data_IF_049788485322
#
_entry.id   IF_049788485322
#
_cell.length_a   1.000
_cell.length_b   1.000
_cell.length_c   1.000
_cell.angle_alpha   90.00
_cell.angle_beta   90.00
_cell.angle_gamma   90.00
#
_symmetry.space_group_name_H-M   'P 1'
#
loop_
_entity.id
_entity.type
_entity.pdbx_description
1 polymer ?
#
# COMPACT_ATOMS: atom_id res chain seq x y z
N UNK A 1 -19.35 -28.95 6.60
CA UNK A 1 -18.60 -27.80 5.90
C UNK A 1 -18.48 -26.04 6.71
N UNK A 2 -17.34 -25.72 6.79
CA UNK A 2 -17.25 -24.10 7.74
C UNK A 2 -18.54 -23.11 6.84
N UNK A 3 -18.95 -22.72 7.71
CA UNK A 3 -20.31 -21.74 7.29
C UNK A 3 -19.70 -20.67 6.74
N UNK A 4 -19.76 -20.44 5.27
CA UNK A 4 -19.37 -19.32 4.34
C UNK A 4 -19.11 -18.06 4.92
N UNK A 5 -20.75 -17.69 6.04
CA UNK A 5 -20.71 -16.53 6.84
C UNK A 5 -19.38 -16.66 7.72
N UNK A 6 -19.63 -17.31 8.48
CA UNK A 6 -18.23 -17.51 9.27
C UNK A 6 -17.10 -17.41 8.75
N UNK A 7 -16.59 -18.27 7.90
CA UNK A 7 -15.38 -17.29 6.62
C UNK A 7 -15.11 -16.62 6.35
N UNK A 8 -15.89 -16.05 5.59
CA UNK A 8 -15.98 -14.31 5.49
C UNK A 8 -15.95 -13.32 6.74
N UNK A 9 -16.85 -13.57 7.48
CA UNK A 9 -16.63 -12.69 8.89
C UNK A 9 -14.91 -13.03 9.11
N UNK A 10 -14.16 -14.12 9.22
CA UNK A 10 -12.87 -14.48 9.41
C UNK A 10 -11.74 -13.42 8.59
N UNK A 11 -12.10 -13.92 7.04
CA UNK A 11 -11.50 -12.91 6.30
C UNK A 11 -11.54 -11.24 6.38
N UNK A 12 -12.91 -11.18 6.17
CA UNK A 12 -13.03 -9.63 6.29
C UNK A 12 -12.25 -8.83 7.52
N UNK A 13 -12.45 -9.44 8.89
CA UNK A 13 -12.05 -8.93 9.92
C UNK A 13 -10.11 -8.92 10.07
N UNK A 14 -9.65 -10.31 9.59
CA UNK A 14 -8.13 -10.17 9.27
C UNK A 14 -7.45 -9.07 8.47
N UNK A 15 -8.32 -9.08 6.75
CA UNK A 15 -7.97 -8.43 5.67
C UNK A 15 -8.66 -6.97 6.28
N UNK A 16 -9.66 -6.28 6.92
CA UNK A 16 -9.68 -5.01 7.27
C UNK A 16 -9.11 -3.98 7.91
N UNK A 17 -8.28 -5.00 8.90
CA UNK A 17 -7.13 -4.81 9.70
C UNK A 17 -5.91 -4.49 9.09
N UNK A 18 -5.38 -5.45 8.06
CA UNK A 18 -4.57 -5.55 7.30
C UNK A 18 -4.40 -4.30 6.12
N UNK A 19 -6.02 -4.33 5.48
CA UNK A 19 -5.94 -2.60 5.12
C UNK A 19 -5.75 -1.79 5.95
N UNK A 20 -6.22 -1.39 6.96
CA UNK A 20 -6.03 0.00 7.55
C UNK A 20 -4.75 0.32 7.99
N UNK A 21 -3.80 -0.87 8.33
CA UNK A 21 -2.51 -0.63 8.56
C UNK A 21 -1.63 -0.69 7.43
N UNK A 22 -1.88 -1.11 6.07
CA UNK A 22 -1.18 -1.12 5.12
C UNK A 22 -1.20 0.31 4.70
N UNK A 23 -2.23 0.63 4.43
CA UNK A 23 -2.57 2.17 3.59
C UNK A 23 -2.11 3.17 4.78
N UNK A 24 -2.58 3.00 5.49
CA UNK A 24 -1.58 4.06 6.76
C UNK A 24 -0.07 3.89 6.46
N UNK A 25 0.11 2.76 5.86
CA UNK A 25 1.90 2.82 5.75
C UNK A 25 2.11 3.20 4.51
N UNK A 26 1.59 3.46 3.53
CA UNK A 26 1.36 3.61 2.17
C UNK A 26 1.47 5.31 2.61
N UNK A 27 0.43 5.85 3.32
CA UNK A 27 0.24 7.04 3.49
C UNK A 27 1.06 7.78 4.11
N UNK A 28 1.72 7.58 5.20
CA UNK A 28 2.34 8.39 6.20
C UNK A 28 4.14 7.71 5.68
N UNK A 29 4.55 6.64 5.38
CA UNK A 29 6.07 6.51 4.91
C UNK A 29 6.40 7.38 4.18
N UNK A 30 6.23 8.32 2.90
CA UNK A 30 7.17 9.23 2.63
C UNK A 30 7.43 10.32 3.72
N UNK A 31 6.33 10.44 4.44
CA UNK A 31 6.11 11.83 5.61
C UNK A 31 7.59 11.58 6.49
N UNK A 32 8.25 10.60 6.91
CA UNK A 32 9.09 9.97 7.30
C UNK A 32 10.52 10.47 6.69
N UNK A 33 11.38 11.60 6.99
CA UNK A 33 12.77 11.24 6.55
C UNK A 33 13.70 10.59 6.82
N UNK A 34 13.34 10.02 7.74
CA UNK A 34 14.62 8.46 7.90
C UNK A 34 14.08 7.57 7.11
N UNK A 35 13.21 7.40 6.23
CA UNK A 35 12.82 6.75 5.50
C UNK A 35 12.76 6.66 4.26
N UNK A 36 13.41 7.98 4.07
CA UNK A 36 13.58 9.05 2.45
C UNK A 36 14.93 7.70 1.95
N UNK A 37 15.21 6.87 2.48
CA UNK A 37 16.08 6.06 2.13
C UNK A 37 15.73 4.82 1.33
N UNK A 38 16.50 4.14 0.73
CA UNK A 38 16.30 2.75 -0.42
C UNK A 38 15.46 1.47 0.21
N UNK A 39 15.50 1.72 1.80
CA UNK A 39 14.92 0.49 2.12
C UNK A 39 13.28 1.31 2.79
N UNK A 40 13.02 2.01 2.96
CA UNK A 40 11.70 2.94 2.87
C UNK A 40 10.94 2.76 1.29
N UNK A 41 11.89 2.66 0.81
CA UNK A 41 11.71 2.74 -0.61
C UNK A 41 10.77 1.87 -0.96
N UNK A 42 11.47 0.24 -0.55
CA UNK A 42 11.05 -0.75 -0.81
C UNK A 42 10.24 -0.83 0.30
N UNK A 43 9.90 -0.61 1.87
CA UNK A 43 8.91 -0.62 2.70
C UNK A 43 7.50 -0.27 2.07
N UNK A 44 7.64 0.74 1.23
CA UNK A 44 6.87 2.20 0.67
C UNK A 44 5.68 0.68 -0.06
N UNK A 45 7.28 0.07 -1.08
CA UNK A 45 6.19 -0.91 -2.63
C UNK A 45 5.81 -1.51 -1.92
N UNK A 46 5.92 -2.40 -1.14
CA UNK A 46 5.85 -3.26 -0.51
C UNK A 46 4.75 -3.10 0.29
N UNK A 47 3.92 -2.40 1.12
CA UNK A 47 3.15 -2.03 1.69
C UNK A 47 1.92 -1.41 0.78
N UNK A 48 2.56 -0.97 -0.18
CA UNK A 48 1.59 -0.88 -1.40
C UNK A 48 0.30 -1.99 -1.84
N UNK A 49 1.76 -2.86 -2.38
CA UNK A 49 1.36 -4.25 -2.74
C UNK A 49 0.57 -4.96 -1.75
N UNK A 50 0.76 -4.56 -0.45
CA UNK A 50 -0.16 -5.33 0.76
C UNK A 50 -1.09 -5.05 1.21
N UNK A 51 -1.34 -3.43 0.75
CA UNK A 51 -2.39 -2.40 1.25
C UNK A 51 -3.78 -3.29 -0.21
N UNK A 52 -3.07 -3.06 -1.64
CA UNK A 52 -4.00 -3.87 -2.41
C UNK A 52 -3.89 -5.08 -2.12
N UNK A 53 -3.46 -6.11 -1.97
CA UNK A 53 -3.72 -7.37 -1.51
C UNK A 53 -5.32 -7.62 -0.65
N UNK A 54 -5.29 -6.79 0.23
CA UNK A 54 -5.75 -6.68 1.72
C UNK A 54 -7.14 -5.69 1.43
N UNK A 55 -7.22 -5.09 0.84
CA UNK A 55 -8.44 -4.18 0.11
C UNK A 55 -8.84 -5.37 -1.28
N UNK A 56 -9.02 -5.83 -1.72
CA UNK A 56 -9.31 -7.01 -2.59
C UNK A 56 -9.71 -7.95 -1.47
N UNK A 57 -9.41 -8.57 -0.96
CA UNK A 57 -9.58 -9.48 0.30
C UNK A 57 -10.47 -9.19 0.91
N UNK A 58 -10.56 -7.71 1.70
CA UNK A 58 -11.65 -7.58 2.62
C UNK A 58 -13.28 -7.12 1.85
N UNK A 59 -13.02 -5.92 0.68
CA UNK A 59 -13.61 -5.90 0.03
C UNK A 59 -14.85 -6.59 -1.08
N UNK A 60 -13.38 -7.44 -2.22
CA UNK A 60 -13.89 -8.47 -2.78
C UNK A 60 -14.28 -10.01 -2.33
N UNK A 61 -12.86 -10.62 -1.94
CA UNK A 61 -12.81 -12.18 -1.81
C UNK A 61 -13.97 -11.97 -0.54
N UNK A 62 -14.37 -11.48 0.36
CA UNK A 62 -15.08 -11.67 2.11
C UNK A 62 -16.37 -11.45 1.27
N UNK A 63 -16.89 -10.64 0.71
CA UNK A 63 -17.93 -10.18 0.61
C UNK A 63 -18.62 -11.70 -0.64
N UNK A 64 -17.63 -11.99 -1.98
CA UNK A 64 -18.24 -12.75 -2.37
C UNK A 64 -18.33 -13.91 -1.60
N UNK A 65 -17.38 -14.81 -0.70
CA UNK A 65 -17.68 -15.79 -0.17
C UNK A 65 -19.40 -15.46 0.98
N UNK A 66 -19.36 -14.40 1.69
CA UNK A 66 -20.67 -14.18 2.81
C UNK A 66 -21.75 -14.08 1.83
N UNK A 67 -21.74 -13.82 0.48
CA UNK A 67 -23.12 -13.46 0.02
C UNK A 67 -23.34 -14.76 -1.24
N UNK A 68 -22.54 -16.11 -1.25
CA UNK A 68 -22.28 -16.90 -2.37
C UNK A 68 -22.20 -16.33 -3.25
N UNK A 69 -21.72 -14.84 -3.73
CA UNK A 69 -21.85 -14.52 -4.80
C UNK A 69 -21.35 -15.31 -6.17
N UNK A 70 -21.86 -16.04 -7.02
CA UNK A 70 -21.41 -16.85 -8.02
C UNK A 70 -20.14 -16.41 -8.62
N UNK A 71 -18.89 -16.08 -8.70
CA UNK A 71 -18.07 -15.51 -9.94
C UNK A 71 -18.64 -15.28 -11.22
N UNK A 72 -19.38 -16.20 -11.56
CA UNK A 72 -20.03 -15.95 -12.73
C UNK A 72 -20.73 -14.93 -12.97
N UNK A 73 -21.17 -14.07 -11.87
CA UNK A 73 -22.00 -12.82 -12.52
C UNK A 73 -21.31 -11.65 -12.27
N UNK A 74 -19.86 -11.71 -11.65
CA UNK A 74 -19.11 -10.52 -11.56
C UNK A 74 -18.55 -10.63 -13.12
N UNK A 75 -18.19 -12.13 -13.66
CA UNK A 75 -16.81 -12.28 -15.30
C UNK A 75 -18.07 -11.76 -16.00
N UNK A 76 -19.85 -11.91 -15.69
CA UNK A 76 -20.81 -11.77 -16.79
C UNK A 76 -20.59 -10.36 -16.29
N UNK A 77 -20.57 -9.88 -15.50
CA UNK A 77 -20.68 -8.17 -15.46
C UNK A 77 -19.43 -7.28 -15.86
N UNK A 78 -18.68 -7.78 -15.84
CA UNK A 78 -17.50 -7.16 -16.58
C UNK A 78 -17.46 -7.34 -17.90
N UNK A 79 -17.40 -8.45 -18.22
CA UNK A 79 -17.40 -8.47 -20.08
C UNK A 79 -18.77 -7.52 -20.51
N UNK A 80 -19.97 -7.87 -19.29
CA UNK A 80 -20.79 -6.64 -19.94
C UNK A 80 -20.58 -5.32 -20.15
N UNK A 81 -20.26 -4.54 -18.96
CA UNK A 81 -19.28 -3.28 -19.09
C UNK A 81 -18.22 -2.89 -20.11
N UNK A 82 -17.67 -3.92 -20.55
CA UNK A 82 -16.47 -3.69 -21.45
C UNK A 82 -17.30 -3.87 -23.05
N UNK A 83 -18.15 -4.39 -22.96
CA UNK A 83 -18.70 -4.80 -24.66
C UNK A 83 -20.12 -3.91 -24.88
N UNK A 84 -20.72 -4.23 -23.30
CA UNK A 84 -22.21 -3.84 -24.16
C UNK A 84 -22.05 -1.67 -24.58
N UNK A 85 -21.29 -0.75 -24.09
CA UNK A 85 -20.74 0.36 -24.74
C UNK A 85 -20.31 0.62 -25.94
N UNK A 86 -19.39 -0.32 -26.27
CA UNK A 86 -18.65 -0.35 -27.65
C UNK A 86 -19.77 -0.75 -28.55
N UNK A 87 -20.74 -1.45 -28.21
CA UNK A 87 -22.21 -2.13 -29.03
C UNK A 87 -22.78 -1.09 -28.82
N UNK A 88 -23.19 -0.17 -27.81
CA UNK A 88 -24.19 0.46 -28.03
C UNK A 88 -23.21 2.05 -28.75
N UNK A 89 -22.51 1.93 -28.88
CA UNK A 89 -21.44 3.28 -29.39
C UNK A 89 -21.16 2.89 -30.73
N UNK A 90 -21.17 1.91 -30.90
CA UNK A 90 -20.97 1.74 -32.40
C UNK A 90 -21.81 0.59 -33.69
N UNK A 91 -22.44 -0.07 -32.97
CA UNK A 91 -23.60 -0.69 -33.39
C UNK A 91 -24.78 -0.14 -33.39
N UNK A 92 -25.13 -0.12 -32.65
CA UNK A 92 -26.46 0.77 -32.75
C UNK A 92 -26.42 1.82 -33.09
N UNK A 93 -25.65 2.96 -33.34
CA UNK A 93 -25.53 4.13 -33.55
C UNK A 93 -24.85 4.77 -35.40
N UNK A 94 -24.97 3.15 -35.66
CA UNK A 94 -24.20 2.83 -37.23
C UNK A 94 -23.18 3.56 -37.65
N UNK A 95 -22.28 3.69 -36.54
CA UNK A 95 -20.75 4.65 -36.52
C UNK A 95 -19.17 3.43 -36.90
N UNK A 96 -19.74 3.14 -38.02
CA UNK A 96 -18.65 1.83 -38.72
C UNK A 96 -17.18 2.43 -38.81
N UNK A 97 -16.59 2.11 -38.88
CA UNK A 97 -15.08 2.15 -39.28
C UNK A 97 -14.79 1.76 -40.57
N UNK A 98 -14.61 2.64 -41.11
CA UNK A 98 -13.94 2.18 -42.87
C UNK A 98 -12.64 2.73 -43.14
N UNK A 99 -12.18 2.05 -44.00
CA UNK A 99 -11.30 2.75 -44.69
C UNK A 99 -11.28 3.65 -46.02
N UNK A 100 -10.54 4.60 -45.59
CA UNK A 100 -10.75 5.89 -46.90
C UNK A 100 -9.54 5.98 -47.91
N UNK A 101 -10.06 5.15 -49.19
CA UNK A 101 -8.58 5.44 -50.11
C UNK A 101 -7.95 6.87 -50.40
N UNK A 102 -8.80 7.56 -50.86
CA UNK A 102 -8.38 9.03 -51.22
C UNK A 102 -7.61 9.53 -49.99
N UNK A 103 -7.06 9.22 -48.69
CA UNK A 103 -6.62 10.18 -47.89
C UNK A 103 -5.62 8.59 -46.95
N UNK A 104 -5.89 7.50 -47.31
CA UNK A 104 -5.27 6.31 -46.88
C UNK A 104 -4.82 6.66 -44.63
N UNK A 105 -6.42 6.58 -44.39
CA UNK A 105 -6.85 6.64 -42.93
C UNK A 105 -7.99 5.87 -42.93
N UNK A 106 -7.95 5.37 -41.61
CA UNK A 106 -9.39 4.65 -41.24
C UNK A 106 -10.36 5.69 -40.61
N UNK A 107 -11.55 5.90 -41.30
CA UNK A 107 -12.56 7.15 -40.66
C UNK A 107 -14.07 6.30 -40.04
N UNK A 108 -14.65 7.04 -39.24
CA UNK A 108 -15.47 6.56 -38.65
C UNK A 108 -17.04 7.20 -40.20
N UNK A 109 -18.25 6.61 -39.82
CA UNK A 109 -19.58 6.82 -40.66
C UNK A 109 -19.45 8.84 -40.45
N UNK A 110 -19.44 9.41 -41.42
CA UNK A 110 -19.59 11.08 -41.36
C UNK A 110 -20.66 11.18 -40.81
N UNK A 111 -21.04 11.20 -39.39
CA UNK A 111 -22.23 11.67 -38.94
C UNK A 111 -22.24 12.61 -38.08
N UNK A 112 -22.90 13.64 -37.58
CA UNK A 112 -22.61 14.81 -36.08
C UNK A 112 -22.53 13.43 -34.70
N UNK A 113 -23.27 12.58 -34.72
CA UNK A 113 -23.06 11.72 -33.89
C UNK A 113 -22.26 10.92 -33.36
N UNK A 114 -21.66 10.07 -34.86
CA UNK A 114 -20.34 9.47 -34.76
C UNK A 114 -19.01 10.05 -34.80
N UNK A 115 -18.92 11.53 -35.07
CA UNK A 115 -17.87 12.55 -34.82
C UNK A 115 -17.68 12.62 -33.18
N UNK A 116 -19.00 13.09 -32.47
CA UNK A 116 -18.63 13.35 -30.73
C UNK A 116 -18.41 12.61 -30.46
N UNK A 117 -18.86 11.30 -30.68
CA UNK A 117 -18.61 9.68 -29.79
C UNK A 117 -16.63 9.46 -30.30
N UNK A 118 -16.63 9.78 -31.03
CA UNK A 118 -15.15 9.65 -31.91
C UNK A 118 -14.14 10.58 -30.83
N UNK A 119 -14.84 11.53 -31.04
CA UNK A 119 -14.04 13.12 -29.92
C UNK A 119 -13.87 12.72 -28.15
N UNK A 120 -14.99 12.22 -27.60
CA UNK A 120 -15.30 12.02 -26.39
C UNK A 120 -14.44 10.53 -25.92
N UNK A 121 -15.12 9.34 -26.87
CA UNK A 121 -14.94 7.92 -26.13
C UNK A 121 -13.80 7.26 -26.74
N UNK A 122 -13.45 8.02 -27.83
CA UNK A 122 -11.46 8.07 -28.30
C UNK A 122 -10.54 8.55 -27.65
N UNK A 123 -10.72 9.68 -28.76
CA UNK A 123 -9.66 11.06 -28.38
C UNK A 123 -9.94 10.94 -26.96
N UNK A 124 -10.99 11.82 -26.76
CA UNK A 124 -10.62 12.68 -24.91
C UNK A 124 -9.97 11.73 -23.89
N UNK A 125 -10.80 10.47 -24.17
CA UNK A 125 -10.32 9.10 -23.05
C UNK A 125 -9.56 8.79 -23.12
N UNK A 126 -8.65 8.49 -24.26
CA UNK A 126 -7.18 8.14 -24.88
C UNK A 126 -6.18 9.27 -24.07
N UNK A 127 -6.69 10.18 -24.51
CA UNK A 127 -5.53 11.45 -23.96
C UNK A 127 -5.59 11.62 -22.64
N UNK A 128 -6.69 11.40 -21.88
CA UNK A 128 -6.48 11.42 -20.17
C UNK A 128 -5.95 10.30 -20.06
N UNK A 129 -5.71 8.88 -20.31
CA UNK A 129 -5.07 7.97 -19.88
C UNK A 129 -3.40 8.49 -19.96
N UNK A 130 -3.07 8.89 -20.96
CA UNK A 130 -1.63 9.13 -21.39
C UNK A 130 -1.02 10.27 -20.30
N UNK A 131 -2.43 11.42 -20.24
CA UNK A 131 -2.03 12.27 -19.17
C UNK A 131 -1.63 11.65 -18.02
N UNK A 132 -2.84 10.96 -17.12
CA UNK A 132 -2.55 10.22 -16.32
C UNK A 132 -1.33 9.66 -15.84
N UNK A 133 -0.88 8.66 -16.72
CA UNK A 133 0.48 7.56 -17.02
C UNK A 133 1.69 8.76 -17.07
N UNK A 134 1.73 9.59 -17.57
CA UNK A 134 2.95 10.68 -17.92
C UNK A 134 3.33 11.31 -16.51
N UNK A 135 2.06 11.95 -16.14
CA UNK A 135 2.16 12.46 -14.60
C UNK A 135 2.51 11.83 -13.77
N UNK A 136 2.09 10.04 -13.56
CA UNK A 136 2.62 9.21 -12.76
C UNK A 136 4.42 9.23 -12.79
N UNK A 137 4.63 8.89 -14.31
CA UNK A 137 6.13 8.52 -14.26
C UNK A 137 7.13 9.83 -14.04
N UNK A 138 6.88 10.96 -14.40
CA UNK A 138 7.27 12.77 -14.32
C UNK A 138 7.42 12.32 -12.37
N UNK A 139 5.82 12.48 -11.77
CA UNK A 139 6.77 12.53 -10.26
C UNK A 139 7.08 11.78 -9.91
N UNK A 140 7.25 10.36 -10.27
CA UNK A 140 8.66 9.24 -10.04
C UNK A 140 9.78 9.38 -10.09
N UNK A 141 10.09 9.83 -11.40
CA UNK A 141 11.81 10.02 -11.57
C UNK A 141 11.97 11.58 -11.01
N UNK A 142 10.97 12.91 -10.66
CA UNK A 142 11.52 13.85 -9.75
C UNK A 142 12.17 13.21 -8.49
N UNK A 143 11.08 12.48 -7.60
CA UNK A 143 11.07 11.85 -6.47
C UNK A 143 12.60 11.22 -6.20
N UNK A 144 12.85 10.64 -6.94
CA UNK A 144 13.78 9.55 -7.44
C UNK A 144 15.24 10.89 -7.31
N UNK A 145 15.13 11.73 -8.28
CA UNK A 145 16.51 12.68 -8.47
C UNK A 145 16.60 13.26 -6.80
N UNK A 146 15.11 14.10 -6.29
CA UNK A 146 14.93 15.01 -5.27
C UNK A 146 16.09 13.87 -3.82
N UNK A 147 15.56 12.56 -3.84
CA UNK A 147 16.12 11.54 -3.23
C UNK A 147 17.12 11.76 -3.11
N UNK A 148 17.97 11.85 -4.05
CA UNK A 148 19.43 10.82 -4.27
C UNK A 148 20.16 12.49 -4.03
N UNK A 149 19.86 13.47 -4.51
CA UNK A 149 20.52 14.88 -4.13
C UNK A 149 20.52 14.96 -2.84
N UNK A 150 19.12 15.09 -2.06
CA UNK A 150 19.42 14.78 -0.56
C UNK A 150 20.05 14.00 0.28
N UNK A 151 20.28 12.89 -0.18
CA UNK A 151 21.74 12.09 0.57
C UNK A 151 22.91 12.40 0.51
N UNK A 152 23.38 13.03 -0.30
CA UNK A 152 24.52 13.56 -0.68
C UNK A 152 24.92 14.81 0.38
N UNK A 153 23.89 15.25 1.02
CA UNK A 153 24.28 16.69 1.45
C UNK A 153 24.52 16.71 2.97
N UNK A 154 24.04 15.81 3.71
CA UNK A 154 24.67 15.08 5.15
C UNK A 154 26.00 13.96 5.68
N UNK A 155 27.12 14.81 5.61
CA UNK A 155 28.12 14.04 6.44
C UNK A 155 28.48 14.86 7.75
N UNK A 156 28.28 14.00 8.83
CA UNK A 156 28.72 14.39 10.50
C UNK A 156 28.61 12.84 11.40
N UNK A 157 29.83 12.61 11.29
CA UNK A 157 30.26 11.32 12.33
C UNK A 157 29.08 11.19 13.20
N UNK A 158 28.41 11.63 13.85
CA UNK A 158 26.93 11.88 14.65
C UNK A 158 25.82 11.06 14.18
N UNK A 159 25.51 11.54 12.92
CA UNK A 159 24.83 11.26 11.80
C UNK A 159 25.15 9.50 11.55
N UNK A 160 26.25 9.31 11.15
CA UNK A 160 26.52 7.65 10.74
C UNK A 160 25.78 6.70 11.69
N UNK A 161 26.57 6.87 13.21
CA UNK A 161 26.27 6.39 14.33
C UNK A 161 24.78 5.61 14.30
N UNK A 162 23.75 7.39 14.33
CA UNK A 162 22.45 7.13 14.62
C UNK A 162 21.87 6.50 13.20
N UNK A 163 22.47 6.31 11.66
CA UNK A 163 21.70 5.80 10.75
C UNK A 163 22.50 4.63 11.32
N UNK A 164 23.36 3.86 11.62
CA UNK A 164 23.69 2.67 11.58
C UNK A 164 22.58 1.86 12.80
N UNK A 165 21.83 2.67 13.65
CA UNK A 165 21.14 1.84 14.65
C UNK A 165 19.79 2.09 13.89
N UNK A 166 19.60 2.89 13.18
CA UNK A 166 18.14 2.66 12.42
C UNK A 166 18.70 1.68 11.39
N UNK A 167 19.22 1.65 10.38
CA UNK A 167 19.54 0.35 9.83
C UNK A 167 19.44 -1.16 10.31
N UNK A 168 20.14 -1.23 11.85
CA UNK A 168 20.12 -2.71 12.35
C UNK A 168 18.57 -3.19 12.86
N UNK A 169 17.71 -1.76 13.33
CA UNK A 169 16.35 -1.78 13.84
C UNK A 169 15.10 -2.36 12.42
N UNK A 170 15.83 -1.70 10.82
CA UNK A 170 14.95 -2.34 10.12
C UNK A 170 15.55 -3.69 9.74
N UNK A 171 16.74 -4.29 9.63
CA UNK A 171 16.74 -5.61 9.46
C UNK A 171 16.17 -6.48 10.29
N UNK A 172 16.33 -6.02 11.88
CA UNK A 172 14.58 -6.93 12.92
C UNK A 172 13.91 -7.17 12.60
N UNK A 173 13.49 -5.99 12.04
CA UNK A 173 11.46 -6.04 11.18
C UNK A 173 11.87 -6.96 9.83
N UNK A 174 12.96 -6.62 8.48
CA UNK A 174 12.75 -7.78 7.66
C UNK A 174 13.00 -8.62 7.89
N UNK A 175 13.88 -9.42 9.17
CA UNK A 175 13.84 -10.80 9.28
C UNK A 175 12.57 -11.42 10.05
N UNK A 176 11.90 -10.65 10.93
CA UNK A 176 10.37 -10.90 11.53
C UNK A 176 9.37 -11.06 10.14
N UNK A 177 9.32 -10.15 9.39
CA UNK A 177 8.38 -10.29 8.29
C UNK A 177 9.00 -11.57 7.29
N UNK A 178 9.88 -11.92 7.59
CA UNK A 178 10.90 -12.92 6.31
C UNK A 178 10.10 -14.32 7.05
N UNK A 179 10.26 -14.69 8.32
CA UNK A 179 10.54 -15.76 9.30
C UNK A 179 8.76 -16.02 9.50
N UNK A 180 7.86 -14.53 9.66
CA UNK A 180 6.34 -14.94 9.16
C UNK A 180 6.25 -15.86 7.86
N UNK A 181 6.84 -15.20 6.59
CA UNK A 181 6.18 -15.47 5.59
C UNK A 181 6.62 -17.04 5.42
N UNK A 182 8.16 -17.31 5.96
CA UNK A 182 8.56 -18.86 6.12
C UNK A 182 7.73 -19.93 6.72
N UNK A 183 6.79 -19.29 7.59
CA UNK A 183 5.91 -19.73 8.30
C UNK A 183 4.46 -20.06 7.98
N UNK A 184 4.34 -19.14 7.24
CA UNK A 184 3.14 -19.21 6.10
C UNK A 184 3.38 -20.70 4.97
N UNK A 185 4.43 -20.44 3.96
CA UNK A 185 4.72 -21.60 3.40
C UNK A 185 5.01 -23.07 4.03
N UNK A 186 5.12 -23.24 4.85
CA UNK A 186 5.18 -24.31 6.17
C UNK A 186 3.89 -24.62 6.20
N UNK A 187 2.90 -23.71 6.68
CA UNK A 187 1.64 -23.85 7.01
C UNK A 187 0.71 -24.46 5.75
N UNK A 188 0.90 -23.83 4.71
CA UNK A 188 0.24 -24.04 3.18
C UNK A 188 0.55 -25.24 2.45
N UNK A 189 1.73 -25.48 2.73
CA UNK A 189 2.52 -26.39 1.57
C UNK A 189 2.75 -27.68 2.52
N UNK A 190 2.90 -27.80 4.00
CA UNK A 190 3.90 -28.96 4.94
C UNK A 190 2.22 -29.39 5.61
N UNK A 191 2.08 -28.88 6.33
CA UNK A 191 0.85 -28.99 7.07
C UNK A 191 -0.69 -28.92 6.65
N UNK A 192 -1.15 -28.09 5.47
CA UNK A 192 -1.91 -28.06 5.07
C UNK A 192 -3.02 -30.05 4.73
N UNK A 193 -1.52 -30.61 3.70
CA UNK A 193 -1.67 -31.84 3.36
C UNK A 193 -2.26 -32.86 4.57
N UNK A 194 -1.56 -32.53 5.98
CA UNK A 194 -2.14 -33.63 6.49
C UNK A 194 -2.81 -33.93 7.28
N UNK A 195 -3.89 -32.73 7.23
CA UNK A 195 -5.26 -32.50 8.18
C UNK A 195 -6.47 -32.62 7.23
N UNK A 196 -7.35 -33.62 7.26
CA UNK A 196 -8.52 -33.58 6.57
C UNK A 196 -9.98 -32.98 6.89
N UNK A 197 -9.66 -31.92 8.06
CA UNK A 197 -10.88 -30.66 8.66
C UNK A 197 -10.67 -29.80 7.83
N UNK A 198 -11.78 -29.28 7.00
CA UNK A 198 -11.85 -28.27 5.94
C UNK A 198 -11.40 -26.96 6.84
N UNK A 199 -12.04 -26.82 8.36
CA UNK A 199 -11.85 -25.37 8.54
C UNK A 199 -10.12 -25.09 9.25
N UNK A 200 -9.48 -26.66 9.37
CA UNK A 200 -8.07 -26.41 10.10
C UNK A 200 -6.90 -26.05 8.30
N UNK A 201 -8.10 -26.68 7.28
CA UNK A 201 -7.23 -25.89 6.18
C UNK A 201 -7.63 -24.89 5.54
N UNK A 202 -8.69 -24.29 6.19
CA UNK A 202 -8.77 -23.31 5.68
C UNK A 202 -8.30 -21.98 6.47
N UNK A 203 -7.85 -22.84 7.77
CA UNK A 203 -6.75 -21.60 9.15
C UNK A 203 -5.32 -21.93 8.10
N UNK A 204 -4.75 -23.09 8.08
CA UNK A 204 -3.21 -23.10 7.32
C UNK A 204 -3.18 -22.44 6.05
N UNK A 205 -4.44 -22.64 5.36
CA UNK A 205 -3.99 -21.67 3.77
C UNK A 205 -4.36 -20.14 3.93
N UNK A 206 -6.22 -20.09 4.00
CA UNK A 206 -6.65 -18.47 3.76
C UNK A 206 -6.73 -17.49 5.34
N UNK A 207 -6.23 -18.24 5.86
CA UNK A 207 -6.36 -17.48 7.13
C UNK A 207 -5.01 -17.14 7.27
N UNK A 208 -4.01 -18.24 7.36
CA UNK A 208 -2.37 -18.01 7.68
C UNK A 208 -1.97 -16.67 6.17
N UNK A 209 -2.47 -17.01 5.08
CA UNK A 209 -2.42 -16.08 4.42
C UNK A 209 -2.21 -14.88 4.40
N UNK A 210 -3.53 -14.21 5.08
CA UNK A 210 -4.68 -12.92 5.17
C UNK A 210 -3.34 -12.63 5.99
N UNK A 211 -3.05 -13.76 7.46
CA UNK A 211 -2.14 -13.03 8.71
C UNK A 211 -0.78 -12.52 8.02
N UNK A 212 -0.07 -13.04 7.46
CA UNK A 212 1.39 -13.18 7.10
C UNK A 212 1.03 -10.74 6.83
N UNK A 213 0.28 -10.79 5.28
CA UNK A 213 -0.13 -9.70 5.09
C UNK A 213 -0.24 -8.49 6.04
N UNK A 214 -1.39 -9.10 7.19
CA UNK A 214 -1.78 -8.13 8.00
C UNK A 214 -0.84 -7.72 8.83
N UNK A 215 0.22 -9.03 9.26
CA UNK A 215 1.43 -9.10 9.97
C UNK A 215 2.24 -7.96 9.52
N UNK A 216 2.59 -8.19 8.01
CA UNK A 216 3.65 -7.48 8.35
C UNK A 216 3.70 -5.41 8.36
N UNK A 217 2.12 -5.13 7.81
CA UNK A 217 1.48 -4.09 8.18
C UNK A 217 1.62 -3.40 9.82
N UNK A 218 1.35 -4.50 10.78
CA UNK A 218 1.93 -4.66 12.37
C UNK A 218 3.23 -4.55 12.24
N UNK A 219 3.78 -5.32 12.03
CA UNK A 219 5.24 -5.14 12.41
C UNK A 219 5.48 -3.61 11.71
N UNK A 220 5.49 -3.00 10.89
CA UNK A 220 5.93 -2.37 10.31
C UNK A 220 5.69 -0.90 10.99
N UNK A 221 4.56 -0.57 11.32
CA UNK A 221 3.85 0.23 11.96
C UNK A 221 4.56 0.50 13.33
N UNK A 222 4.74 -0.86 14.38
CA UNK A 222 5.62 -0.91 15.22
C UNK A 222 7.50 -0.52 15.48
N UNK A 223 7.66 -0.22 14.07
CA UNK A 223 9.41 0.20 13.63
C UNK A 223 9.32 1.96 14.72
N UNK A 224 10.00 2.03 15.35
CA UNK A 224 10.31 3.14 15.83
C UNK A 224 10.58 4.38 15.63
N UNK A 225 10.12 3.97 14.12
CA UNK A 225 10.47 5.60 12.94
C UNK A 225 9.14 6.11 12.58
N UNK A 226 8.01 4.93 12.78
CA UNK A 226 6.30 4.82 12.20
C UNK A 226 5.78 5.87 13.56
N UNK A 227 6.07 5.30 15.02
CA UNK A 227 5.86 5.76 15.88
C UNK A 227 5.96 7.39 16.43
N UNK A 228 7.10 7.95 15.83
CA UNK A 228 6.84 9.16 15.46
C UNK A 228 5.74 10.15 15.18
N UNK A 229 5.24 9.53 13.81
CA UNK A 229 4.45 9.89 13.12
C UNK A 229 2.70 9.84 13.90
N UNK A 230 2.92 8.78 15.14
CA UNK A 230 1.69 8.98 15.74
C UNK A 230 1.65 9.45 17.41
N UNK A 231 0.98 10.54 16.91
CA UNK A 231 0.80 11.49 18.54
C UNK A 231 0.57 10.64 20.00
N UNK A 232 -0.51 9.87 19.32
CA UNK A 232 -1.21 9.12 20.36
C UNK A 232 -0.21 8.39 21.25
N UNK A 233 1.40 7.80 20.53
CA UNK A 233 1.49 7.36 21.08
C UNK A 233 3.17 7.84 22.02
N UNK A 234 3.34 9.08 22.06
CA UNK A 234 4.18 10.15 22.47
C UNK A 234 3.51 9.70 23.74
N UNK A 235 4.50 8.82 24.94
CA UNK A 235 4.25 8.72 26.32
C UNK A 235 4.63 10.64 26.78
N UNK A 236 4.01 11.24 27.99
CA UNK A 236 4.06 12.26 27.85
C UNK A 236 5.18 12.73 28.69
N UNK A 237 6.16 14.02 27.89
CA UNK A 237 7.14 14.06 28.58
C UNK A 237 7.05 14.39 30.64
N UNK A 238 7.79 13.78 31.32
CA UNK A 238 7.81 13.90 32.37
C UNK A 238 8.24 15.26 33.02
N UNK A 239 7.57 16.13 33.20
CA UNK A 239 7.77 17.67 33.35
C UNK A 239 9.20 17.21 34.54
N UNK A 240 10.37 17.42 34.02
CA UNK A 240 11.24 17.64 34.87
C UNK A 240 11.54 19.12 35.01
N UNK A 241 10.71 19.21 36.61
CA UNK A 241 10.89 20.57 37.24
C UNK A 241 12.27 21.39 37.54
N UNK A 242 12.89 22.48 36.34
CA UNK A 242 13.40 23.34 36.57
C UNK A 242 13.51 24.09 37.87
N UNK A 243 14.07 23.46 38.94
CA UNK A 243 14.32 24.27 40.45
C UNK A 243 15.72 24.81 39.65
N UNK A 244 15.24 26.36 39.36
CA UNK A 244 16.24 27.69 39.36
C UNK A 244 16.87 27.84 40.75
N UNK A 245 18.22 27.54 40.95
CA UNK A 245 19.16 28.13 41.99
C UNK A 245 20.40 28.42 41.10
N UNK A 246 20.72 29.01 41.02
CA UNK A 246 22.06 30.07 40.83
C UNK A 246 21.73 31.73 41.20
N UNK A 247 22.92 31.67 42.45
CA UNK A 247 23.55 33.15 42.29
C UNK A 247 23.45 33.38 44.08
N UNK A 248 24.83 33.90 44.45
CA UNK A 248 25.60 34.34 45.76
C UNK A 248 25.51 33.18 46.91
N UNK A 249 26.73 33.37 47.90
CA UNK A 249 27.76 34.09 47.24
C UNK A 249 28.74 33.43 48.13
N UNK A 250 30.22 33.36 47.46
CA UNK A 250 31.73 33.53 47.86
C UNK A 250 32.21 32.93 49.29
N UNK A 251 33.22 31.86 48.68
CA UNK A 251 33.53 31.63 49.72
C UNK A 251 34.86 32.58 50.81
N UNK A 252 35.22 32.03 51.89
CA UNK A 252 36.19 32.66 52.65
C UNK A 252 36.54 31.67 53.56
N UNK A 253 37.47 31.06 53.24
CA UNK A 253 39.37 30.29 54.19
C UNK A 253 40.01 31.71 54.48
N UNK A 254 40.82 31.22 55.84
CA UNK A 254 41.07 31.83 57.10
C UNK A 254 42.23 32.26 56.74
N UNK A 255 42.04 33.37 57.68
CA UNK A 255 43.75 33.99 58.12
C UNK A 255 43.63 34.04 60.17
N UNK A 256 44.42 33.61 60.56
CA UNK A 256 45.34 33.77 62.05
C UNK A 256 44.67 34.82 62.29
N UNK A 257 44.19 34.84 63.34
CA UNK A 257 45.57 34.54 64.87
C UNK A 257 44.24 34.23 66.18
#
# INVERSE_FOLDING_TARGET
MLDHQLAATIIFLIAGCGMVFNWFITIFIRRLKSLQNTFGRLTGSQAIGDAVHQTTFALYVAPMVFFDTNTTVIIFFTWACALLPLLYLYTYNDCNLYYIDEYSYFGFTNNQTCLLIAWYADFLKNCSFVVLICTIDIVTVLRVHLLNVSTKASTSNHYRDKKRREEINFLKQACLQAGVFVLELITYFLLEPMFQSYFVKFCMTTVAWNLVHSTDGFITIFNKEFRTVIPCLKKPTSISSSGNRDQKDIGITPTTD
#
